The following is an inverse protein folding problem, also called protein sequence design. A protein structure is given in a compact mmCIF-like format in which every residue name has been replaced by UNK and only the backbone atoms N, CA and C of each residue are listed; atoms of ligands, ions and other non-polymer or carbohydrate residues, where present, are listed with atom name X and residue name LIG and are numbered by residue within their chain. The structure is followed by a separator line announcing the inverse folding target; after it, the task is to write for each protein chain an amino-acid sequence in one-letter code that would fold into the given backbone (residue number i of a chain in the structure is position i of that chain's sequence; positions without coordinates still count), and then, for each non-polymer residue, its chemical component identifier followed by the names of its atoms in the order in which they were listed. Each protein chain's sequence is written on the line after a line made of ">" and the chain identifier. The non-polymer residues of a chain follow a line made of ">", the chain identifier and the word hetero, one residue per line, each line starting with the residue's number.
data_IF_885827186106
#
_entry.id   IF_885827186106
#
_cell.length_a   1.000
_cell.length_b   1.000
_cell.length_c   1.000
_cell.angle_alpha   90.00
_cell.angle_beta   90.00
_cell.angle_gamma   90.00
#
_symmetry.space_group_name_H-M   'P 1'
#
loop_
_entity.id
_entity.type
_entity.pdbx_description
1 polymer ?
#
# COMPACT_ATOMS: atom_id res chain seq x y z
N UNK A 1 4.83 6.11 1.30
CA UNK A 1 4.35 6.59 0.60
C UNK A 1 3.08 6.74 0.53
N UNK A 2 2.08 7.14 0.29
CA UNK A 2 0.96 7.35 0.91
C UNK A 2 -0.12 6.22 -0.07
N UNK A 3 -0.99 5.83 0.84
CA UNK A 3 -1.52 4.41 0.01
C UNK A 3 -2.22 4.93 -0.62
N UNK A 4 -3.09 5.95 -1.00
CA UNK A 4 -4.14 6.68 -1.73
C UNK A 4 -3.53 6.66 -2.96
N UNK A 5 -2.71 6.62 -3.02
CA UNK A 5 -2.62 6.70 -4.68
C UNK A 5 -2.13 4.98 -5.57
N UNK A 6 -1.73 4.07 -4.18
CA UNK A 6 -1.70 2.62 -4.50
C UNK A 6 -3.09 1.94 -5.64
N UNK A 7 -3.18 1.20 -6.60
CA UNK A 7 -3.96 0.70 -7.46
C UNK A 7 -3.54 -0.64 -7.71
N UNK A 8 -4.10 -1.51 -7.64
CA UNK A 8 -3.84 -3.28 -8.44
C UNK A 8 -4.62 -2.80 -9.41
N UNK A 9 -3.66 -2.50 -10.65
CA UNK A 9 -3.91 -2.74 -11.88
C UNK A 9 -4.89 -3.73 -12.92
N UNK A 10 -3.88 -4.90 -12.55
CA UNK A 10 -4.36 -6.62 -12.93
C UNK A 10 -3.54 -7.83 -12.70
N UNK A 11 -4.28 -8.48 -11.99
CA UNK A 11 -3.51 -9.71 -12.15
C UNK A 11 -3.23 -10.75 -13.06
N UNK A 12 -2.09 -11.44 -12.92
CA UNK A 12 -1.88 -11.98 -13.89
C UNK A 12 -1.93 -13.40 -13.86
N UNK A 13 -2.11 -14.62 -14.76
CA UNK A 13 -2.81 -15.60 -14.85
C UNK A 13 -1.62 -16.57 -16.14
N UNK A 14 -0.38 -16.12 -16.47
CA UNK A 14 0.15 -16.80 -17.34
C UNK A 14 0.35 -18.14 -16.95
N UNK A 15 1.21 -18.45 -15.83
CA UNK A 15 1.40 -19.65 -15.38
C UNK A 15 0.00 -20.49 -14.99
N UNK A 16 -0.74 -19.94 -14.48
CA UNK A 16 -2.11 -21.14 -14.31
C UNK A 16 -2.47 -21.74 -15.56
N UNK A 17 -2.67 -20.64 -16.52
CA UNK A 17 -3.29 -21.06 -17.26
C UNK A 17 -2.79 -21.88 -18.48
N UNK A 18 -1.11 -21.40 -18.16
CA UNK A 18 -0.11 -22.90 -19.06
C UNK A 18 -0.31 -24.12 -18.39
N UNK A 19 -0.15 -24.19 -16.86
CA UNK A 19 -0.53 -25.72 -16.19
C UNK A 19 -1.64 -25.86 -16.56
N UNK A 20 -3.03 -25.25 -16.91
CA UNK A 20 -4.47 -25.75 -16.92
C UNK A 20 -4.57 -25.91 -18.42
N UNK A 21 -3.56 -25.66 -19.58
CA UNK A 21 -3.81 -26.31 -20.97
C UNK A 21 -3.02 -27.66 -20.81
N UNK A 22 -1.64 -27.86 -19.87
CA UNK A 22 -1.15 -29.18 -19.78
C UNK A 22 -1.71 -30.32 -18.92
N UNK A 23 -2.91 -30.11 -18.41
CA UNK A 23 -3.63 -30.64 -17.68
C UNK A 23 -4.78 -31.28 -18.38
N UNK A 24 -5.67 -30.25 -19.13
CA UNK A 24 -6.79 -30.74 -19.69
C UNK A 24 -6.13 -31.34 -20.82
N UNK A 25 -4.87 -31.75 -21.80
CA UNK A 25 -4.34 -31.92 -22.65
C UNK A 25 -3.89 -33.67 -22.12
N UNK A 26 -3.69 -33.66 -20.81
CA UNK A 26 -3.71 -35.45 -20.27
C UNK A 26 -5.09 -35.96 -19.70
N UNK A 27 -6.68 -35.11 -20.23
CA UNK A 27 -8.00 -36.01 -20.33
C UNK A 27 -8.08 -35.68 -21.30
N UNK A 28 -7.87 -35.66 -22.63
CA UNK A 28 -8.01 -35.73 -24.20
C UNK A 28 -8.75 -33.93 -24.60
N UNK A 29 -9.40 -33.47 -23.88
CA UNK A 29 -9.78 -31.99 -23.95
C UNK A 29 -11.43 -32.43 -23.73
N UNK A 30 -12.00 -33.31 -22.93
CA UNK A 30 -13.41 -33.82 -22.81
C UNK A 30 -13.54 -32.51 -20.94
N UNK A 31 -14.36 -31.82 -22.04
CA UNK A 31 -15.51 -30.67 -21.06
C UNK A 31 -16.73 -31.46 -20.21
N UNK A 32 -16.37 -32.92 -20.41
CA UNK A 32 -17.41 -33.45 -19.36
C UNK A 32 -16.81 -34.47 -18.29
N UNK A 33 -15.52 -34.35 -18.12
CA UNK A 33 -14.39 -34.40 -17.45
C UNK A 33 -14.38 -33.45 -15.97
N UNK A 34 -15.12 -34.42 -14.63
CA UNK A 34 -14.74 -32.91 -13.66
C UNK A 34 -13.90 -32.21 -13.45
N UNK A 35 -12.65 -32.61 -13.68
CA UNK A 35 -11.25 -32.07 -13.51
C UNK A 35 -10.45 -31.14 -14.46
N UNK A 36 -11.53 -31.12 -15.56
CA UNK A 36 -11.43 -29.91 -17.03
C UNK A 36 -11.65 -28.88 -16.45
N UNK A 37 -10.73 -27.43 -16.79
CA UNK A 37 -10.64 -26.15 -16.11
C UNK A 37 -10.23 -25.32 -17.46
N UNK A 38 -11.04 -24.76 -17.42
CA UNK A 38 -11.10 -23.25 -18.22
C UNK A 38 -9.90 -22.35 -18.18
N UNK A 39 -9.24 -21.89 -19.24
CA UNK A 39 -8.24 -20.80 -19.07
C UNK A 39 -8.91 -19.53 -18.54
N UNK A 40 -8.03 -18.97 -17.32
CA UNK A 40 -8.81 -17.57 -17.18
C UNK A 40 -8.15 -16.25 -18.06
N UNK A 41 -9.11 -15.59 -18.60
CA UNK A 41 -8.79 -14.57 -19.40
C UNK A 41 -10.13 -13.28 -19.11
N UNK A 42 -9.66 -12.06 -18.49
CA UNK A 42 -10.47 -11.02 -18.30
C UNK A 42 -10.16 -9.61 -19.39
N UNK A 43 -9.70 -9.94 -20.48
CA UNK A 43 -9.49 -8.94 -21.47
C UNK A 43 -10.51 -8.65 -22.07
N UNK A 44 -11.48 -8.84 -22.44
CA UNK A 44 -13.22 -9.42 -22.91
C UNK A 44 -13.90 -8.28 -21.33
N UNK A 45 -13.85 -7.29 -20.43
CA UNK A 45 -13.60 -6.88 -19.83
C UNK A 45 -13.25 -5.75 -19.75
N UNK A 46 -11.66 -5.43 -20.78
CA UNK A 46 -10.33 -4.07 -20.56
C UNK A 46 -11.42 -2.67 -20.59
N UNK A 47 -11.97 -2.47 -21.46
CA UNK A 47 -13.04 -1.49 -21.79
C UNK A 47 -13.75 -1.32 -20.07
N UNK A 48 -15.37 -1.79 -19.47
CA UNK A 48 -15.41 -1.95 -18.59
C UNK A 48 -15.01 -1.46 -17.47
N UNK A 49 -13.57 -2.21 -17.21
CA UNK A 49 -12.64 -2.20 -16.35
C UNK A 49 -12.30 -0.95 -16.74
N UNK A 50 -11.71 -0.42 -16.85
CA UNK A 50 -11.17 1.06 -17.90
C UNK A 50 -11.83 1.98 -17.12
N UNK A 51 -13.15 2.15 -17.79
CA UNK A 51 -14.35 2.76 -17.38
C UNK A 51 -14.85 3.11 -15.97
N UNK A 52 -14.49 1.96 -15.41
CA UNK A 52 -14.75 1.58 -13.75
C UNK A 52 -13.43 2.36 -13.40
N UNK A 53 -12.05 2.23 -13.35
CA UNK A 53 -10.85 2.86 -12.98
C UNK A 53 -11.20 4.65 -12.85
N UNK A 54 -11.64 4.99 -14.38
CA UNK A 54 -11.52 6.39 -14.09
C UNK A 54 -12.71 6.98 -13.44
N UNK A 55 -14.00 6.54 -13.34
CA UNK A 55 -15.04 6.98 -12.76
C UNK A 55 -15.11 6.58 -11.32
N UNK A 56 -14.41 5.43 -10.86
CA UNK A 56 -14.60 5.34 -9.49
C UNK A 56 -12.99 5.30 -8.32
N UNK A 57 -12.61 5.11 -9.47
CA UNK A 57 -11.13 5.21 -8.20
C UNK A 57 -10.39 6.73 -8.72
N UNK A 58 -9.67 6.70 -9.99
CA UNK A 58 -8.98 7.84 -10.21
C UNK A 58 -9.77 9.24 -10.09
N UNK A 59 -11.27 9.07 -9.77
CA UNK A 59 -12.35 10.55 -10.47
C UNK A 59 -12.17 10.75 -8.27
N UNK A 60 -12.16 9.97 -7.82
CA UNK A 60 -12.14 9.68 -6.66
C UNK A 60 -11.04 9.92 -5.55
N UNK A 61 -10.16 9.35 -5.97
CA UNK A 61 -8.61 9.48 -5.54
C UNK A 61 -8.42 11.08 -6.06
N UNK A 62 -8.40 11.38 -7.06
CA UNK A 62 -8.21 13.10 -7.18
C UNK A 62 -8.79 14.15 -6.27
N UNK A 63 -10.58 13.65 -5.72
CA UNK A 63 -11.18 14.13 -5.05
C UNK A 63 -10.43 14.02 -3.86
N UNK A 64 -10.22 13.39 -3.21
CA UNK A 64 -9.59 13.14 -1.65
C UNK A 64 -8.46 13.85 -1.82
N UNK A 65 -7.34 13.78 -3.02
CA UNK A 65 -6.24 14.49 -2.78
C UNK A 65 -6.60 16.02 -2.87
N UNK A 66 -7.69 16.64 -3.64
CA UNK A 66 -8.13 18.19 -3.45
C UNK A 66 -8.46 18.71 -2.24
N UNK A 67 -9.02 17.86 -1.71
CA UNK A 67 -9.72 18.15 -0.75
C UNK A 67 -8.88 17.78 0.58
N UNK A 68 -8.01 16.86 1.27
CA UNK A 68 -7.45 16.65 1.83
C UNK A 68 -5.77 17.37 1.89
N UNK A 69 -5.00 17.03 0.21
CA UNK A 69 -3.66 17.40 0.62
C UNK A 69 -2.88 16.38 1.18
N UNK A 70 -3.25 15.13 0.84
CA UNK A 70 -2.76 14.28 1.30
C UNK A 70 -1.21 14.09 1.37
N UNK A 71 -0.85 13.89 -0.21
CA UNK A 71 0.66 13.71 -0.61
C UNK A 71 1.24 15.01 -0.26
N UNK A 72 0.67 15.97 -0.26
CA UNK A 72 1.48 17.50 0.20
C UNK A 72 1.77 17.69 1.26
N UNK A 73 0.52 17.15 2.01
CA UNK A 73 1.02 16.65 3.54
C UNK A 73 2.64 15.48 3.54
N UNK A 74 2.37 14.22 2.94
CA UNK A 74 3.31 13.58 2.94
C UNK A 74 4.63 13.69 2.89
N UNK A 75 5.02 14.65 1.40
CA UNK A 75 6.12 15.07 1.46
C UNK A 75 6.47 16.11 2.01
N UNK A 76 6.10 16.96 2.72
CA UNK A 76 6.14 18.02 3.96
C UNK A 76 6.44 17.25 4.94
N UNK A 77 5.68 15.85 5.24
CA UNK A 77 6.69 15.08 6.91
C UNK A 77 7.79 14.37 6.38
N UNK A 78 8.29 14.14 4.99
CA UNK A 78 9.05 13.72 4.52
C UNK A 78 10.74 14.89 4.47
N UNK A 79 10.59 15.89 4.18
CA UNK A 79 11.21 17.16 4.27
C UNK A 79 11.37 17.44 5.78
N UNK A 80 10.19 17.89 6.57
CA UNK A 80 10.73 17.55 7.83
C UNK A 80 11.22 16.97 8.56
N UNK A 81 11.58 15.56 8.14
CA UNK A 81 12.46 14.47 9.00
C UNK A 81 13.87 15.08 9.01
N UNK A 82 14.12 15.39 10.20
CA UNK A 82 15.82 15.51 10.34
C UNK A 82 16.42 14.47 11.12
N UNK A 83 16.22 13.48 10.78
CA UNK A 83 17.03 12.05 11.23
C UNK A 83 18.31 11.48 9.95
N UNK A 84 19.01 10.69 10.46
CA UNK A 84 20.08 9.82 9.64
C UNK A 84 19.20 8.65 8.81
N UNK A 85 18.10 8.64 8.93
CA UNK A 85 17.19 7.49 7.93
C UNK A 85 17.12 7.59 6.57
N UNK A 86 16.81 8.56 6.20
CA UNK A 86 16.94 9.31 4.98
C UNK A 86 18.33 10.01 4.40
N UNK A 87 19.33 9.53 4.79
CA UNK A 87 20.19 10.14 4.34
C UNK A 87 20.96 9.43 3.16
N UNK A 88 20.41 8.65 2.90
CA UNK A 88 20.77 7.56 1.18
C UNK A 88 20.06 8.43 0.17
N UNK A 89 19.60 9.59 0.53
CA UNK A 89 18.80 10.16 -0.46
C UNK A 89 19.43 11.92 -0.95
N UNK A 90 21.07 11.04 -1.56
CA UNK A 90 21.93 12.09 -1.43
C UNK A 90 22.06 12.06 -3.01
N UNK A 91 22.69 13.46 -3.64
CA UNK A 91 22.72 13.23 -4.86
C UNK A 91 23.60 12.29 -5.13
N UNK A 92 25.02 11.59 -4.65
CA UNK A 92 25.81 10.72 -4.79
C UNK A 92 25.00 9.46 -4.90
N UNK A 93 24.01 9.01 -4.64
CA UNK A 93 23.82 8.15 -4.42
C UNK A 93 23.97 6.60 -3.04
N UNK A 94 24.71 7.22 -2.42
CA UNK A 94 26.00 6.46 -1.60
C UNK A 94 24.71 6.50 -0.19
N UNK A 95 24.96 5.07 -0.02
CA UNK A 95 24.39 4.63 1.64
C UNK A 95 25.41 5.13 2.83
N UNK A 96 25.21 5.78 3.43
CA UNK A 96 25.80 6.34 4.82
C UNK A 96 25.62 5.17 5.59
N UNK A 97 26.60 4.32 6.54
CA UNK A 97 26.80 3.68 7.85
C UNK A 97 25.80 4.11 8.74
N UNK A 98 25.77 5.02 8.86
CA UNK A 98 24.32 5.78 9.97
C UNK A 98 23.21 5.31 9.19
N UNK A 99 22.80 5.62 8.03
CA UNK A 99 21.24 5.00 7.89
C UNK A 99 21.10 3.03 7.48
N UNK A 100 22.36 2.66 8.16
CA UNK A 100 21.77 0.84 8.03
C UNK A 100 21.42 1.19 9.33
N UNK A 101 20.86 0.12 9.34
CA UNK A 101 19.78 -0.59 10.07
C UNK A 101 20.31 -1.58 10.79
N UNK A 102 20.64 -1.81 12.20
CA UNK A 102 21.42 -3.21 12.77
C UNK A 102 20.05 -3.79 13.63
N UNK A 103 19.92 -5.32 13.42
CA UNK A 103 19.04 -6.17 14.04
C UNK A 103 19.19 -5.52 15.81
N UNK A 104 18.31 -5.13 16.67
CA UNK A 104 18.23 -5.20 17.60
C UNK A 104 19.09 -3.82 18.46
N UNK A 105 19.29 -2.60 17.59
CA UNK A 105 19.49 -1.31 18.04
C UNK A 105 18.51 -0.10 17.91
N UNK A 106 17.95 0.53 18.94
CA UNK A 106 17.15 1.52 18.75
C UNK A 106 17.56 2.75 18.26
N UNK A 107 17.18 3.84 17.52
CA UNK A 107 17.21 4.66 16.92
C UNK A 107 16.54 6.04 18.24
N UNK A 108 17.31 6.91 18.02
CA UNK A 108 16.44 8.18 18.84
C UNK A 108 15.47 8.83 18.01
N UNK A 109 15.62 9.19 16.35
CA UNK A 109 14.74 9.54 16.11
C UNK A 109 14.56 8.61 14.58
N UNK A 110 13.75 7.30 14.67
CA UNK A 110 13.54 6.68 13.44
C UNK A 110 12.31 7.49 12.51
N UNK A 111 13.12 7.55 11.58
CA UNK A 111 11.28 7.92 11.04
C UNK A 111 10.16 7.03 10.84
N UNK A 112 9.43 7.39 10.70
CA UNK A 112 7.79 6.88 11.17
C UNK A 112 6.65 7.23 10.44
N UNK A 113 6.15 6.60 9.04
CA UNK A 113 5.16 7.42 8.24
C UNK A 113 3.88 7.18 9.56
N UNK A 114 3.15 8.52 9.37
CA UNK A 114 1.71 8.50 10.36
C UNK A 114 0.84 8.01 9.32
N UNK A 115 -0.12 6.91 10.50
CA UNK A 115 -0.80 6.00 9.93
C UNK A 115 -2.13 6.99 9.29
N UNK A 116 -2.06 8.17 9.45
CA UNK A 116 -2.97 8.99 8.83
C UNK A 116 -3.02 8.49 6.67
N UNK A 117 -1.23 8.74 6.68
CA UNK A 117 -1.27 8.30 5.12
C UNK A 117 -1.49 7.05 4.20
N UNK A 118 -1.77 6.12 5.53
CA UNK A 118 -2.56 4.96 5.12
C UNK A 118 -4.01 4.99 4.89
N UNK A 119 -4.30 5.48 5.17
CA UNK A 119 -6.16 5.76 5.08
C UNK A 119 -6.41 6.14 3.34
N UNK A 120 -7.21 5.06 3.14
CA UNK A 120 -8.14 5.18 1.99
C UNK A 120 -9.21 5.72 1.48
N UNK A 121 -10.08 5.63 3.01
CA UNK A 121 -11.60 6.23 3.24
C UNK A 121 -11.19 7.46 4.04
N UNK A 122 -12.03 8.60 3.52
CA UNK A 122 -12.86 9.58 3.95
C UNK A 122 -14.26 9.99 4.10
N UNK A 123 -14.60 10.59 5.14
CA UNK A 123 -15.75 10.81 5.33
C UNK A 123 -16.00 12.10 4.43
N UNK A 124 -17.27 12.30 3.13
CA UNK A 124 -17.65 13.45 2.62
C UNK A 124 -17.60 14.41 3.01
N UNK A 125 -17.88 14.79 4.43
CA UNK A 125 -18.34 16.11 4.62
C UNK A 125 -16.73 16.51 5.04
N UNK A 126 -15.78 15.92 5.42
CA UNK A 126 -14.64 16.12 6.06
C UNK A 126 -13.93 16.79 5.21
N UNK A 127 -14.06 18.15 4.88
CA UNK A 127 -13.37 19.19 3.99
C UNK A 127 -11.76 19.62 4.72
N UNK A 128 -11.38 19.69 5.90
CA UNK A 128 -10.31 20.20 6.49
C UNK A 128 -8.89 19.43 5.95
N UNK A 129 -8.31 20.45 5.22
CA UNK A 129 -7.14 19.57 5.14
C UNK A 129 -5.91 19.29 6.09
N UNK A 130 -5.26 18.31 5.75
CA UNK A 130 -4.05 17.62 7.17
C UNK A 130 -2.99 19.11 7.18
N UNK A 131 -2.84 19.25 8.71
CA UNK A 131 -2.09 19.87 9.23
C UNK A 131 -1.31 18.99 9.50
N UNK A 132 0.21 20.00 9.79
CA UNK A 132 1.82 19.18 10.35
C UNK A 132 1.20 18.90 11.67
N UNK A 133 0.17 19.57 12.69
CA UNK A 133 -0.05 18.95 13.72
C UNK A 133 -0.65 17.94 14.02
N UNK A 134 -1.54 17.27 12.54
CA UNK A 134 -2.17 16.48 13.17
C UNK A 134 -1.74 15.30 12.35
N UNK A 135 -0.52 15.64 11.79
CA UNK A 135 0.27 14.24 11.04
C UNK A 135 1.78 13.95 12.25
N UNK A 136 1.78 14.63 13.11
CA UNK A 136 2.78 15.04 14.09
C UNK A 136 1.80 14.18 15.17
N UNK A 137 0.98 14.26 15.70
CA UNK A 137 -0.03 13.44 16.32
C UNK A 137 0.36 11.82 16.81
N UNK A 138 1.21 11.13 15.75
CA UNK A 138 1.77 10.05 16.36
C UNK A 138 1.56 9.63 17.72
N UNK A 139 0.37 9.08 17.99
CA UNK A 139 0.89 8.57 19.38
C UNK A 139 1.38 7.83 19.18
N UNK A 140 2.43 8.27 21.39
CA UNK A 140 3.29 7.10 21.59
C UNK A 140 2.44 5.59 22.19
N UNK A 141 1.38 5.01 21.14
CA UNK A 141 1.38 3.60 21.54
C UNK A 141 2.63 3.30 22.02
N UNK A 142 2.10 3.00 23.42
CA UNK A 142 3.06 2.66 24.22
C UNK A 142 2.91 0.77 23.97
N UNK A 143 3.89 0.64 23.42
CA UNK A 143 3.96 -1.03 22.79
C UNK A 143 4.12 -1.83 24.15
N UNK A 144 2.92 -2.03 24.17
CA UNK A 144 2.41 -3.22 24.97
C UNK A 144 3.60 -4.23 25.45
N UNK A 145 4.44 -4.44 26.19
CA UNK A 145 5.15 -5.26 26.86
C UNK A 145 4.44 -6.64 26.71
N UNK A 146 4.98 -7.73 26.41
CA UNK A 146 4.49 -9.17 26.08
C UNK A 146 3.59 -9.13 27.36
N UNK A 147 4.01 -8.68 28.58
CA UNK A 147 3.72 -9.24 30.19
C UNK A 147 2.47 -8.06 30.45
N UNK A 148 1.95 -6.84 29.40
CA UNK A 148 1.18 -6.26 29.58
C UNK A 148 -0.56 -7.14 28.75
N UNK A 149 0.20 -7.50 27.67
CA UNK A 149 -0.91 -8.05 27.12
C UNK A 149 -1.30 -9.56 27.58
N UNK A 150 -0.51 -10.00 28.49
CA UNK A 150 -0.97 -11.17 28.99
C UNK A 150 -2.25 -11.03 30.51
N UNK A 151 -1.76 -9.69 31.19
CA UNK A 151 -2.73 -9.43 32.21
C UNK A 151 -4.00 -8.75 31.51
N UNK A 152 -4.10 -8.37 30.32
CA UNK A 152 -5.12 -7.88 29.78
C UNK A 152 -6.21 -9.06 28.97
N UNK A 153 -6.08 -10.33 29.03
CA UNK A 153 -6.37 -11.29 28.66
C UNK A 153 -7.03 -12.90 29.76
N UNK A 154 -6.72 -12.05 31.06
CA UNK A 154 -6.74 -12.31 32.41
C UNK A 154 -8.36 -12.11 32.74
#
# INVERSE_FOLDING_TARGET
>A
MPALGLLLEYPIFDVYNKKIAAANEKLDDDPSDPNFRLPLNFDKYSEQMKDFRQKFIYDRMRSIEDRKGLYDAWVRSVDAYGGPDLLYLNPEGMIPDVSKIERGEKRSKPFRESRVFNRTTFAADDNQKLTAEEVDVVEDEKLLSKKEMQEAEG
#
